data_IF_801598764726
#
_entry.id   IF_801598764726
#
_cell.length_a   1.000
_cell.length_b   1.000
_cell.length_c   1.000
_cell.angle_alpha   90.00
_cell.angle_beta   90.00
_cell.angle_gamma   90.00
#
_symmetry.space_group_name_H-M   'P 1'
#
loop_
_entity.id
_entity.type
_entity.pdbx_description
1 polymer ?
#
# COMPACT_ATOMS: atom_id res chain seq x y z
N UNK A 1 -0.86 7.86 3.71
CA UNK A 1 -0.40 6.35 4.05
C UNK A 1 0.12 6.31 5.47
N UNK A 2 0.20 7.70 6.92
CA UNK A 2 0.93 7.37 7.76
C UNK A 2 -0.13 7.72 9.12
N UNK A 3 -1.20 7.63 8.53
CA UNK A 3 -2.42 8.12 9.88
C UNK A 3 -2.97 6.87 9.81
N UNK A 4 -3.70 6.13 9.06
CA UNK A 4 -4.60 4.99 9.21
C UNK A 4 -3.59 3.41 8.18
N UNK A 5 -3.74 2.29 8.82
CA UNK A 5 -3.03 1.31 8.36
C UNK A 5 -4.10 0.38 8.50
N UNK A 6 -4.60 0.03 7.17
CA UNK A 6 -5.73 -0.83 6.60
C UNK A 6 -5.21 -2.31 6.92
N UNK A 7 -5.94 -3.82 7.35
CA UNK A 7 -5.68 -4.81 7.40
C UNK A 7 -5.18 -5.31 5.92
N UNK A 8 -3.49 -6.00 5.80
CA UNK A 8 -3.36 -6.18 4.44
C UNK A 8 -2.34 -5.54 4.10
N UNK A 9 -2.11 -4.05 4.83
CA UNK A 9 -1.12 -3.11 4.17
C UNK A 9 0.30 -2.68 5.14
N UNK A 10 -0.12 -4.05 6.11
CA UNK A 10 1.48 -3.04 7.51
C UNK A 10 2.60 -3.09 7.04
N UNK A 11 2.67 -3.72 6.18
CA UNK A 11 4.60 -3.60 5.73
C UNK A 11 4.67 -2.21 5.01
N UNK A 12 3.61 -2.24 3.91
CA UNK A 12 3.58 -0.63 3.17
C UNK A 12 3.71 0.15 3.88
N UNK A 13 2.79 0.42 4.91
CA UNK A 13 2.38 1.24 5.96
C UNK A 13 3.48 1.72 6.79
N UNK A 14 4.18 0.94 7.23
CA UNK A 14 4.97 0.77 8.38
C UNK A 14 6.34 1.32 7.30
N UNK A 15 6.75 1.13 5.66
CA UNK A 15 7.85 1.71 5.04
C UNK A 15 7.05 3.11 4.92
N UNK A 16 6.14 3.41 4.86
CA UNK A 16 5.21 5.02 4.89
C UNK A 16 5.61 5.97 6.35
N UNK A 17 5.73 5.25 7.00
CA UNK A 17 6.03 5.48 8.63
C UNK A 17 7.91 6.14 8.57
N UNK A 18 8.27 4.86 8.11
CA UNK A 18 9.60 4.98 8.53
C UNK A 18 10.27 6.03 7.34
N UNK A 19 9.78 6.52 6.41
CA UNK A 19 9.95 7.25 5.31
C UNK A 19 9.62 9.14 5.88
N UNK A 20 8.68 8.80 6.50
CA UNK A 20 8.02 10.03 7.23
C UNK A 20 9.08 10.38 8.03
N UNK A 21 9.59 9.10 9.30
CA UNK A 21 10.74 9.93 9.85
C UNK A 21 12.13 10.46 9.49
N UNK A 22 12.07 9.43 8.57
CA UNK A 22 13.53 9.93 7.74
C UNK A 22 13.66 11.33 7.17
N UNK A 23 12.33 11.56 6.48
CA UNK A 23 12.44 13.02 6.30
C UNK A 23 12.25 13.80 6.69
N UNK A 24 11.35 13.88 8.67
CA UNK A 24 11.76 14.73 9.80
C UNK A 24 13.12 14.66 10.10
N UNK A 25 14.10 13.89 10.50
CA UNK A 25 15.52 13.30 10.42
C UNK A 25 16.07 14.50 9.70
N UNK A 26 16.04 14.14 8.37
CA UNK A 26 16.67 14.67 6.97
C UNK A 26 16.14 16.95 6.92
N UNK A 27 15.21 16.85 7.63
CA UNK A 27 14.90 18.32 7.18
C UNK A 27 16.02 19.04 8.41
N UNK A 28 15.80 18.01 9.96
CA UNK A 28 17.03 18.61 10.86
C UNK A 28 18.16 19.26 10.49
N UNK A 29 18.55 17.63 9.88
CA UNK A 29 20.20 18.23 9.39
C UNK A 29 20.57 19.13 8.38
N UNK A 30 19.62 18.88 7.26
CA UNK A 30 19.64 20.03 6.11
C UNK A 30 19.35 21.26 6.42
N UNK A 31 19.16 21.45 7.73
CA UNK A 31 19.04 22.93 8.60
C UNK A 31 19.88 24.05 8.36
N UNK A 32 21.29 23.90 8.52
CA UNK A 32 22.13 24.80 8.57
C UNK A 32 22.31 25.32 7.16
N UNK A 33 22.31 24.35 6.26
CA UNK A 33 22.18 24.83 4.90
C UNK A 33 21.36 25.88 4.48
N UNK A 34 20.12 25.94 4.95
CA UNK A 34 19.02 26.29 4.47
C UNK A 34 18.15 25.87 3.87
N UNK A 35 18.39 24.48 3.68
CA UNK A 35 17.72 23.86 2.54
C UNK A 35 16.02 23.53 3.50
N UNK A 36 15.09 23.38 2.48
CA UNK A 36 13.68 22.79 3.13
C UNK A 36 13.15 21.33 2.37
N UNK A 37 13.71 20.68 2.95
CA UNK A 37 12.56 19.41 3.54
C UNK A 37 10.99 19.34 3.58
N UNK A 38 10.37 18.84 2.09
CA UNK A 38 8.69 18.54 2.47
C UNK A 38 8.27 17.06 1.76
N UNK A 39 7.51 16.63 2.60
CA UNK A 39 6.81 15.35 1.96
C UNK A 39 5.37 15.91 1.08
N UNK A 40 5.46 15.41 0.30
CA UNK A 40 3.85 15.28 -0.53
C UNK A 40 3.08 14.00 -0.34
N UNK A 41 2.00 13.70 0.43
CA UNK A 41 1.21 12.48 0.51
C UNK A 41 0.19 12.62 -0.17
N UNK A 42 0.48 11.89 -0.97
CA UNK A 42 -0.71 11.52 -2.61
C UNK A 42 -1.75 10.48 -1.55
N UNK A 43 -2.84 10.71 -2.09
CA UNK A 43 -3.93 9.88 -1.87
C UNK A 43 -3.59 8.76 -2.63
N UNK A 44 -4.83 8.07 -2.98
CA UNK A 44 -5.03 6.78 -3.52
C UNK A 44 -4.65 7.13 -5.06
N UNK A 45 -3.52 7.02 -5.91
CA UNK A 45 -3.44 7.00 -7.41
C UNK A 45 -3.75 5.56 -8.00
N UNK A 46 -4.72 5.61 -9.30
CA UNK A 46 -4.76 4.39 -10.34
C UNK A 46 -3.23 4.27 -11.15
N UNK A 47 -2.77 3.50 -10.07
CA UNK A 47 -1.35 2.97 -10.67
C UNK A 47 -0.93 1.60 -10.62
N UNK A 48 -0.13 1.17 -11.61
CA UNK A 48 0.32 -0.58 -11.75
C UNK A 48 -0.05 -1.27 -10.44
N UNK A 49 0.51 -0.54 -9.29
CA UNK A 49 0.38 -1.42 -7.88
C UNK A 49 -0.98 -1.49 -7.46
N UNK A 50 -2.03 -0.90 -7.98
CA UNK A 50 -3.06 -1.02 -7.28
C UNK A 50 -3.79 -1.74 -8.52
N UNK A 51 -3.45 -1.66 -9.83
CA UNK A 51 -4.25 -2.87 -10.85
C UNK A 51 -3.38 -4.26 -10.52
N UNK A 52 -2.72 -4.60 -10.35
CA UNK A 52 -1.68 -5.51 -10.48
C UNK A 52 -1.80 -6.41 -9.46
N UNK A 53 -2.82 -5.91 -8.25
CA UNK A 53 -2.85 -6.20 -6.72
C UNK A 53 -3.31 -7.45 -6.38
N UNK A 54 -4.64 -8.24 -7.79
CA UNK A 54 -5.27 -9.30 -7.55
C UNK A 54 -4.52 -10.08 -8.11
N UNK A 55 -3.52 -10.28 -9.16
CA UNK A 55 -2.39 -10.98 -9.59
C UNK A 55 -1.56 -11.01 -8.25
N UNK A 56 -0.79 -10.18 -7.92
CA UNK A 56 -0.14 -10.35 -7.23
C UNK A 56 -0.08 -11.26 -5.53
N UNK A 57 -1.90 -11.32 -5.61
CA UNK A 57 -2.23 -12.11 -4.49
C UNK A 57 -2.94 -13.73 -5.26
N UNK A 58 -3.00 -13.50 -6.67
CA UNK A 58 -3.12 -15.13 -6.93
C UNK A 58 -2.03 -15.57 -6.93
N UNK A 59 -0.86 -15.05 -7.28
CA UNK A 59 0.47 -15.35 -7.32
C UNK A 59 1.16 -16.16 -6.01
N UNK A 60 0.98 -14.60 -4.53
CA UNK A 60 1.42 -15.46 -3.86
C UNK A 60 0.26 -16.63 -3.50
N UNK A 61 -1.08 -16.68 -3.58
CA UNK A 61 -1.57 -17.71 -3.09
C UNK A 61 -1.17 -19.23 -3.62
N UNK A 62 -1.11 -19.34 -4.73
CA UNK A 62 -0.02 -20.18 -5.32
C UNK A 62 1.14 -20.62 -5.48
N UNK A 63 1.71 -19.98 -4.76
CA UNK A 63 3.27 -20.17 -4.22
C UNK A 63 3.54 -20.66 -2.83
N UNK A 64 1.99 -21.14 -2.36
CA UNK A 64 1.86 -20.85 -0.77
C UNK A 64 1.97 -22.68 -0.57
N UNK A 65 2.80 -23.14 0.26
CA UNK A 65 2.47 -24.61 0.53
C UNK A 65 1.77 -25.12 0.66
N UNK A 66 0.89 -26.20 0.66
CA UNK A 66 -0.32 -27.10 0.87
C UNK A 66 -0.25 -27.22 1.81
N UNK A 67 0.50 -27.37 3.13
CA UNK A 67 -0.32 -27.38 4.50
C UNK A 67 -0.70 -25.45 4.70
N UNK A 68 -0.10 -24.86 4.50
CA UNK A 68 -0.62 -23.11 4.72
C UNK A 68 -1.87 -22.93 3.92
N UNK A 69 -1.72 -23.68 2.67
CA UNK A 69 -3.55 -23.37 1.93
C UNK A 69 -4.40 -24.34 2.48
N UNK A 70 -4.10 -25.26 2.88
CA UNK A 70 -5.40 -26.41 3.44
C UNK A 70 -5.35 -25.46 5.08
N UNK A 71 -5.00 -25.04 5.82
CA UNK A 71 -4.63 -24.62 7.09
C UNK A 71 -5.58 -23.35 7.18
N UNK A 72 -5.47 -22.47 6.36
CA UNK A 72 -6.54 -21.00 6.08
C UNK A 72 -7.87 -21.57 5.26
N UNK A 73 -8.02 -22.31 3.92
CA UNK A 73 -8.51 -23.17 3.27
C UNK A 73 -8.66 -22.10 2.26
N UNK A 74 -9.76 -22.28 0.99
CA UNK A 74 -10.12 -21.44 -0.04
C UNK A 74 -11.32 -20.25 0.15
N UNK A 75 -11.62 -20.65 0.95
CA UNK A 75 -13.30 -19.96 1.63
C UNK A 75 -12.57 -18.67 2.29
N UNK A 76 -11.29 -18.64 2.63
CA UNK A 76 -10.60 -17.39 3.50
C UNK A 76 -9.75 -17.10 2.46
N UNK A 77 -9.34 -17.52 1.32
CA UNK A 77 -8.58 -16.82 0.12
C UNK A 77 -9.32 -16.08 -0.43
N UNK A 78 -11.03 -16.78 -0.93
CA UNK A 78 -11.80 -16.29 -1.57
C UNK A 78 -12.45 -14.95 -1.09
N UNK A 79 -13.15 -15.22 0.13
CA UNK A 79 -12.84 -13.78 1.12
C UNK A 79 -12.25 -12.60 0.86
N UNK A 80 -10.83 -13.13 0.70
CA UNK A 80 -9.83 -12.02 0.93
C UNK A 80 -9.82 -11.34 -0.84
N UNK A 81 -10.29 -12.11 -1.80
CA UNK A 81 -9.51 -11.59 -3.19
C UNK A 81 -11.22 -11.12 -3.42
N UNK A 82 -12.20 -11.03 -2.67
CA UNK A 82 -13.50 -10.37 -2.49
C UNK A 82 -13.57 -8.87 -2.41
N UNK A 83 -13.06 -9.40 -1.13
CA UNK A 83 -12.50 -7.63 -0.41
C UNK A 83 -11.42 -6.77 -0.89
N UNK A 84 -10.52 -7.10 -1.81
CA UNK A 84 -9.22 -6.38 -2.23
C UNK A 84 -9.86 -6.26 -3.60
N UNK A 85 -10.53 -6.50 -4.20
CA UNK A 85 -10.49 -6.33 -5.46
C UNK A 85 -11.97 -5.91 -5.76
N UNK A 86 -13.01 -6.21 -5.23
CA UNK A 86 -14.27 -5.40 -5.62
C UNK A 86 -15.11 -4.18 -4.60
N UNK A 87 -14.76 -4.62 -3.33
CA UNK A 87 -15.47 -3.89 -1.80
C UNK A 87 -14.00 -2.56 -1.63
N UNK A 88 -13.27 -2.29 -1.92
CA UNK A 88 -12.27 -1.31 -1.31
C UNK A 88 -12.54 -0.10 -1.56
N UNK A 89 -12.83 1.04 -0.69
CA UNK A 89 -13.20 2.18 -0.93
C UNK A 89 -12.07 3.01 -1.90
N UNK A 90 -10.88 2.52 -1.56
CA UNK A 90 -9.58 3.39 -2.09
C UNK A 90 -9.71 2.91 -3.83
N UNK A 91 -9.94 1.76 -3.98
CA UNK A 91 -9.61 1.46 -5.78
C UNK A 91 -10.69 2.40 -6.54
N UNK A 92 -12.24 2.62 -5.80
CA UNK A 92 -12.87 3.03 -6.32
C UNK A 92 -12.79 4.78 -6.55
N UNK A 93 -12.37 5.59 -5.44
CA UNK A 93 -11.65 6.51 -5.75
C UNK A 93 -10.39 7.07 -5.48
N UNK A 94 -9.83 5.88 -6.28
CA UNK A 94 -8.40 6.47 -6.49
C UNK A 94 -8.41 7.25 -7.96
N UNK A 95 -7.90 8.59 -8.04
CA UNK A 95 -7.47 9.34 -8.93
C UNK A 95 -6.68 8.72 -10.14
N UNK A 96 -6.78 9.46 -11.44
CA UNK A 96 -5.79 9.20 -11.93
C UNK A 96 -4.85 9.95 -12.34
N UNK A 97 -3.54 9.06 -11.85
CA UNK A 97 -2.70 10.01 -12.00
C UNK A 97 -2.05 10.69 -13.27
N UNK A 98 -2.64 10.95 -14.57
CA UNK A 98 -2.32 11.66 -15.58
C UNK A 98 -3.20 12.76 -15.43
N UNK A 99 -4.40 13.08 -14.92
CA UNK A 99 -5.37 13.96 -15.16
C UNK A 99 -4.36 15.09 -14.41
N UNK A 100 -3.95 16.32 -15.13
CA UNK A 100 -3.88 17.39 -14.89
C UNK A 100 -5.07 18.04 -14.75
N UNK A 101 -4.74 18.63 -13.66
CA UNK A 101 -6.25 19.82 -13.12
C UNK A 101 -5.11 21.02 -13.65
#
# INVERSE_FOLDING_TARGET
>A
MGLISPPGMSAYCASKYAFELFSECLRREMFPWSLRISIIESGCLRTLIIQRHDRILRDLWNGLSADIRNRWGDNFYNDLLEKSVTKSPSTKHAEDPMKVV
#
